data_IF_923928160041
#
_entry.id   IF_923928160041
#
_cell.length_a   1.000
_cell.length_b   1.000
_cell.length_c   1.000
_cell.angle_alpha   90.00
_cell.angle_beta   90.00
_cell.angle_gamma   90.00
#
_symmetry.space_group_name_H-M   'P 1'
#
loop_
_entity.id
_entity.type
_entity.pdbx_description
1 polymer ?
#
# COMPACT_ATOMS: atom_id res chain seq x y z
N UNK A 1 -3.82 17.44 -4.71
CA UNK A 1 -4.77 17.88 -4.20
C UNK A 1 -5.23 19.24 -4.56
N UNK A 2 -6.60 19.35 -5.34
CA UNK A 2 -6.88 20.81 -5.59
C UNK A 2 -8.05 21.01 -4.72
N UNK A 3 -8.34 22.68 -4.76
CA UNK A 3 -9.03 23.51 -3.88
C UNK A 3 -10.60 23.47 -4.47
N UNK A 4 -11.60 22.63 -4.38
CA UNK A 4 -12.73 23.12 -4.77
C UNK A 4 -13.60 24.28 -4.37
N UNK A 5 -13.72 25.55 -4.59
CA UNK A 5 -13.86 26.47 -4.16
C UNK A 5 -15.29 26.83 -3.90
N UNK A 6 -16.34 25.94 -5.27
CA UNK A 6 -18.29 25.75 -4.15
C UNK A 6 -18.24 25.02 -3.08
N UNK A 7 -17.63 24.11 -2.50
CA UNK A 7 -17.75 22.83 -1.73
C UNK A 7 -17.08 23.28 -0.40
N UNK A 8 -15.96 24.22 -0.82
CA UNK A 8 -15.07 24.40 0.50
C UNK A 8 -13.93 23.50 0.64
N UNK A 9 -14.00 22.31 -0.18
CA UNK A 9 -13.36 20.98 0.35
C UNK A 9 -11.72 21.13 -0.39
N UNK A 10 -11.11 20.19 -0.23
CA UNK A 10 -9.97 19.53 -1.02
C UNK A 10 -10.65 18.78 -1.71
N UNK A 11 -10.37 18.11 -3.56
CA UNK A 11 -10.61 17.21 -3.82
C UNK A 11 -8.72 16.69 -4.78
N UNK A 12 -9.55 15.40 -4.69
CA UNK A 12 -8.23 14.33 -5.08
C UNK A 12 -8.37 13.97 -6.44
N UNK A 13 -8.20 13.43 -7.31
CA UNK A 13 -8.68 13.31 -8.75
C UNK A 13 -8.25 11.84 -8.67
N UNK A 14 -9.45 10.83 -9.44
CA UNK A 14 -9.11 9.65 -9.06
C UNK A 14 -7.97 9.07 -9.62
N UNK A 15 -7.43 9.25 -10.66
CA UNK A 15 -5.69 9.16 -11.64
C UNK A 15 -5.36 9.50 -9.99
N UNK A 16 -4.78 10.37 -9.23
CA UNK A 16 -4.11 10.85 -8.18
C UNK A 16 -4.08 9.51 -7.08
N UNK A 17 -5.32 9.04 -6.98
CA UNK A 17 -5.53 7.94 -6.42
C UNK A 17 -4.98 6.89 -6.68
N UNK A 18 -5.35 6.65 -7.54
CA UNK A 18 -4.56 4.96 -8.48
C UNK A 18 -3.60 5.14 -8.34
N UNK A 19 -2.90 6.41 -9.28
CA UNK A 19 -1.27 6.40 -9.25
C UNK A 19 -1.13 5.84 -7.59
N UNK A 20 -1.71 6.61 -6.72
CA UNK A 20 -0.34 6.55 -5.42
C UNK A 20 -0.75 5.13 -4.58
N UNK A 21 -2.31 4.91 -5.31
CA UNK A 21 -2.00 2.93 -4.80
C UNK A 21 -1.05 2.04 -5.04
N UNK A 22 -1.14 2.75 -6.90
CA UNK A 22 0.36 1.90 -7.36
C UNK A 22 1.79 2.00 -6.59
N UNK A 23 1.94 3.02 -6.59
CA UNK A 23 3.14 3.34 -6.09
C UNK A 23 3.37 2.66 -4.35
N UNK A 24 2.62 2.91 -3.91
CA UNK A 24 2.38 2.01 -2.91
C UNK A 24 2.13 0.37 -2.88
N UNK A 25 1.40 -0.04 -3.37
CA UNK A 25 1.68 -1.90 -3.71
C UNK A 25 3.34 -1.85 -4.59
N UNK A 26 3.88 -1.06 -5.16
CA UNK A 26 5.36 -0.93 -5.51
C UNK A 26 6.24 -1.22 -4.41
N UNK A 27 6.15 -0.51 -3.67
CA UNK A 27 6.84 0.39 -2.70
C UNK A 27 6.87 -1.43 -2.43
N UNK A 28 5.64 -1.69 -1.67
CA UNK A 28 5.22 -3.32 -0.77
C UNK A 28 6.45 -4.00 -1.86
N UNK A 29 5.99 -4.60 -2.70
CA UNK A 29 6.51 -5.74 -3.93
C UNK A 29 7.99 -5.47 -3.58
N UNK A 30 8.50 -4.40 -3.96
CA UNK A 30 10.18 -3.71 -3.56
C UNK A 30 10.58 -4.56 -2.67
N UNK A 31 9.80 -3.76 -1.42
CA UNK A 31 10.43 -4.61 0.45
C UNK A 31 10.63 -6.09 0.98
N UNK A 32 9.57 -6.51 -0.19
CA UNK A 32 9.37 -7.90 -0.09
C UNK A 32 10.28 -8.67 -0.88
N UNK A 33 11.11 -7.71 -2.29
CA UNK A 33 12.06 -8.70 -3.11
C UNK A 33 13.78 -8.31 -2.47
N UNK A 34 13.64 -7.27 -1.62
CA UNK A 34 14.44 -6.83 -1.34
C UNK A 34 15.15 -7.79 -0.20
N UNK A 35 14.30 -8.59 0.72
CA UNK A 35 13.94 -9.21 1.85
C UNK A 35 13.75 -10.81 1.86
N UNK A 36 13.93 -11.11 0.34
CA UNK A 36 13.81 -12.48 0.02
C UNK A 36 11.77 -13.18 0.44
N UNK A 37 11.29 -12.30 0.22
CA UNK A 37 9.64 -12.70 1.07
C UNK A 37 9.02 -13.01 -0.06
N UNK A 38 7.67 -13.97 -0.08
CA UNK A 38 6.55 -14.04 -1.05
C UNK A 38 5.64 -12.68 -1.52
N UNK A 39 6.05 -13.06 -2.57
CA UNK A 39 5.45 -11.97 -3.21
C UNK A 39 3.19 -12.34 -3.81
N UNK A 40 3.55 -13.59 -3.54
CA UNK A 40 1.89 -13.70 -3.22
C UNK A 40 1.36 -13.90 -2.00
N UNK A 41 -0.05 -13.03 -2.31
CA UNK A 41 -0.40 -12.96 -0.98
C UNK A 41 -0.64 -14.26 -0.10
N UNK A 42 -0.37 -13.83 1.55
CA UNK A 42 -1.05 -15.40 1.98
C UNK A 42 -0.57 -15.36 3.13
N UNK A 43 -1.15 -16.16 4.47
CA UNK A 43 -0.40 -16.28 5.44
C UNK A 43 1.46 -16.02 6.33
N UNK A 44 1.57 -15.09 6.56
CA UNK A 44 2.95 -14.61 7.03
C UNK A 44 3.99 -15.85 7.80
N UNK A 45 4.30 -16.51 7.42
CA UNK A 45 4.85 -17.59 8.31
C UNK A 45 6.10 -17.35 8.86
N UNK A 46 6.17 -17.16 10.35
CA UNK A 46 7.39 -16.38 11.04
C UNK A 46 6.92 -15.07 11.66
N UNK A 47 8.10 -14.99 12.59
CA UNK A 47 8.29 -13.48 13.21
C UNK A 47 8.07 -12.47 12.50
N UNK A 48 7.90 -10.73 13.07
CA UNK A 48 8.00 -10.32 12.56
C UNK A 48 9.24 -9.47 12.07
N UNK A 49 9.89 -9.46 10.72
CA UNK A 49 10.90 -8.98 10.09
C UNK A 49 11.19 -7.53 9.83
N UNK A 50 11.79 -7.02 10.44
CA UNK A 50 12.45 -5.12 9.35
C UNK A 50 11.14 -5.02 8.42
N UNK A 51 11.30 -6.29 6.83
CA UNK A 51 10.46 -6.13 6.01
C UNK A 51 8.68 -5.67 6.07
N UNK A 52 8.61 -6.96 7.01
CA UNK A 52 7.32 -7.36 7.36
C UNK A 52 6.99 -5.93 8.16
N UNK A 53 7.45 -5.11 9.08
CA UNK A 53 7.37 -3.82 9.74
C UNK A 53 7.23 -2.59 8.36
N UNK A 54 7.88 -2.61 7.72
CA UNK A 54 8.30 -1.80 6.87
C UNK A 54 6.63 -1.28 5.80
N UNK A 55 6.23 -2.82 5.21
CA UNK A 55 5.18 -3.25 4.69
C UNK A 55 4.19 -2.85 5.61
N UNK A 56 3.89 -3.35 7.24
CA UNK A 56 2.98 -2.60 7.33
C UNK A 56 2.67 -1.51 7.85
N UNK A 57 3.67 -0.42 8.21
CA UNK A 57 3.86 1.04 7.85
C UNK A 57 3.51 1.50 7.19
N UNK A 58 3.63 0.62 5.67
CA UNK A 58 2.72 1.03 4.31
C UNK A 58 1.36 0.69 4.28
N UNK A 59 1.24 -0.04 4.63
CA UNK A 59 -0.53 -0.65 4.65
C UNK A 59 -1.47 0.62 5.94
N UNK A 60 -0.74 0.49 6.76
CA UNK A 60 -1.21 1.89 8.31
C UNK A 60 -1.53 2.73 7.55
N UNK A 61 -0.22 3.91 6.23
CA UNK A 61 -0.41 5.31 6.14
C UNK A 61 -1.76 4.85 5.23
N UNK A 62 -1.55 3.62 4.36
CA UNK A 62 -2.80 3.97 3.28
C UNK A 62 -3.92 4.16 4.08
N UNK A 63 -4.05 3.14 4.79
CA UNK A 63 -5.44 3.09 5.49
C UNK A 63 -5.99 4.92 6.41
N UNK A 64 -4.84 5.54 6.93
CA UNK A 64 -4.72 6.69 7.35
C UNK A 64 -5.54 7.47 6.35
N UNK A 65 -4.74 7.56 5.12
CA UNK A 65 -5.38 8.44 4.00
C UNK A 65 -6.61 7.99 3.59
N UNK A 66 -7.25 6.85 3.68
CA UNK A 66 -8.88 6.21 3.36
C UNK A 66 -8.31 5.87 1.80
N UNK A 67 -7.42 5.06 1.46
CA UNK A 67 -6.42 4.33 0.58
C UNK A 67 -7.04 2.88 0.91
N UNK A 68 -7.44 2.14 0.65
CA UNK A 68 -7.36 1.22 0.86
C UNK A 68 -7.20 -0.22 -0.29
N UNK A 69 -5.68 -0.62 -0.10
CA UNK A 69 -5.13 -1.59 -1.21
C UNK A 69 -5.05 -3.00 -1.01
N UNK A 70 -6.22 -3.54 0.05
CA UNK A 70 -6.56 -4.71 -0.54
C UNK A 70 -6.05 -5.87 0.72
N UNK A 71 -5.36 -5.43 1.49
CA UNK A 71 -4.86 -5.88 2.29
C UNK A 71 -5.13 -5.23 4.35
N UNK A 72 -5.33 -5.78 5.55
CA UNK A 72 -4.93 -5.05 6.58
C UNK A 72 -3.33 -5.67 7.08
N UNK A 73 -2.57 -6.56 6.75
CA UNK A 73 -1.78 -7.21 7.84
C UNK A 73 -0.62 -7.69 6.28
N UNK A 74 0.52 -6.89 6.66
CA UNK A 74 1.69 -7.58 6.22
C UNK A 74 1.77 -9.27 5.56
N UNK A 75 2.38 -9.21 4.40
CA UNK A 75 2.41 -10.60 4.10
C UNK A 75 0.99 -10.86 3.42
N UNK A 76 -0.08 -10.01 3.44
CA UNK A 76 -1.22 -11.06 2.85
C UNK A 76 -1.93 -10.20 1.62
N UNK A 77 -1.12 -9.27 1.34
CA UNK A 77 -1.37 -8.18 0.22
C UNK A 77 -0.62 -9.23 -1.29
N UNK A 78 -1.27 -9.34 -2.49
CA UNK A 78 -0.57 -10.29 -3.58
C UNK A 78 0.00 -8.84 -4.07
N UNK A 79 1.28 -8.57 -4.29
CA UNK A 79 1.81 -7.69 -4.94
C UNK A 79 2.95 -8.14 -6.28
N UNK A 80 2.06 -9.49 -6.80
CA UNK A 80 2.98 -9.96 -8.05
C UNK A 80 2.88 -8.52 -9.51
N UNK A 81 1.26 -8.61 -9.84
CA UNK A 81 0.90 -7.69 -11.04
C UNK A 81 0.29 -6.26 -9.93
N UNK A 82 1.64 -5.51 -9.90
CA UNK A 82 1.99 -3.93 -9.86
C UNK A 82 2.24 -3.62 -10.65
N UNK A 83 1.17 -3.47 -11.73
CA UNK A 83 1.13 -2.61 -13.08
C UNK A 83 0.73 -1.70 -12.52
#
# INVERSE_FOLDING_TARGET
MQYHAPSKQFTVSLDNLQSSAGCMRFAIKMIRLSAGLSLDGGERQGPMTSACHAEQAILDASRMLGIDLGATRAGLLDVRSTD
#
